data_IF_700142399951
#
_entry.id   IF_700142399951
#
_cell.length_a   1.000
_cell.length_b   1.000
_cell.length_c   1.000
_cell.angle_alpha   90.00
_cell.angle_beta   90.00
_cell.angle_gamma   90.00
#
_symmetry.space_group_name_H-M   'P 1'
#
loop_
_entity.id
_entity.type
_entity.pdbx_description
1 polymer ?
#
# COMPACT_ATOMS: atom_id res chain seq x y z
N UNK A 1 12.58 -32.01 15.54
CA UNK A 1 11.98 -32.48 13.80
C UNK A 1 11.48 -32.11 13.39
N UNK A 2 9.73 -31.66 14.06
CA UNK A 2 8.89 -30.97 13.18
C UNK A 2 9.46 -29.43 12.75
N UNK A 3 9.80 -28.82 13.67
CA UNK A 3 10.22 -27.34 13.25
C UNK A 3 11.91 -27.01 12.53
N UNK A 4 12.70 -28.68 12.24
CA UNK A 4 13.62 -28.17 11.01
C UNK A 4 13.15 -28.44 9.74
N UNK A 5 11.95 -29.28 9.33
CA UNK A 5 11.32 -29.70 8.44
C UNK A 5 10.67 -28.36 8.05
N UNK A 6 10.11 -27.61 8.99
CA UNK A 6 9.25 -26.77 8.80
C UNK A 6 10.07 -25.27 8.54
N UNK A 7 11.45 -25.53 8.77
CA UNK A 7 12.17 -24.41 8.31
C UNK A 7 13.03 -24.60 6.92
N UNK A 8 13.00 -25.85 7.25
CA UNK A 8 13.55 -26.31 4.75
C UNK A 8 12.54 -26.10 4.59
N UNK A 9 10.90 -26.52 4.70
CA UNK A 9 9.95 -26.42 3.98
C UNK A 9 9.91 -24.46 3.52
N UNK A 10 9.46 -23.61 4.38
CA UNK A 10 10.00 -22.16 4.50
C UNK A 10 10.80 -21.85 3.35
N UNK A 11 12.20 -22.59 4.06
CA UNK A 11 13.38 -22.00 3.74
C UNK A 11 13.50 -22.29 1.66
N UNK A 12 13.06 -23.34 1.03
CA UNK A 12 12.21 -24.00 -0.06
C UNK A 12 11.41 -23.17 -0.41
N UNK A 13 10.75 -22.51 -0.40
CA UNK A 13 8.90 -21.75 -0.53
C UNK A 13 9.79 -20.62 -0.81
N UNK A 14 10.06 -20.21 -0.01
CA UNK A 14 11.03 -18.75 -0.34
C UNK A 14 12.03 -18.52 -1.27
N UNK A 15 12.48 -19.33 -1.37
CA UNK A 15 13.88 -19.69 -2.91
C UNK A 15 12.82 -19.96 -4.33
N UNK A 16 11.69 -20.50 -4.41
CA UNK A 16 10.81 -20.44 -5.25
C UNK A 16 10.14 -19.28 -5.65
N UNK A 17 9.65 -18.51 -4.72
CA UNK A 17 9.31 -17.55 -4.55
C UNK A 17 10.39 -15.90 -5.42
N UNK A 18 11.56 -16.34 -4.63
CA UNK A 18 12.77 -15.54 -4.93
C UNK A 18 13.19 -15.58 -6.67
N UNK A 19 13.29 -16.95 -7.11
CA UNK A 19 13.63 -17.60 -8.55
C UNK A 19 12.35 -16.96 -9.34
N UNK A 20 10.88 -16.95 -9.16
CA UNK A 20 10.23 -16.67 -9.51
C UNK A 20 9.76 -14.77 -10.22
N UNK A 21 10.06 -14.13 -8.74
CA UNK A 21 10.35 -12.91 -8.39
C UNK A 21 11.59 -11.87 -10.25
N UNK A 22 12.87 -13.16 -9.57
CA UNK A 22 13.53 -12.92 -10.47
C UNK A 22 13.31 -12.54 -12.26
N UNK A 23 12.35 -14.11 -12.30
CA UNK A 23 12.44 -14.66 -13.96
C UNK A 23 10.99 -13.66 -14.23
N UNK A 24 10.23 -13.15 -13.58
CA UNK A 24 9.19 -12.53 -14.11
C UNK A 24 9.44 -11.05 -14.41
N UNK A 25 10.58 -10.85 -13.78
CA UNK A 25 11.37 -9.21 -13.69
C UNK A 25 12.03 -9.26 -15.16
N UNK A 26 12.51 -10.49 -15.38
CA UNK A 26 12.90 -10.54 -16.63
C UNK A 26 12.23 -10.64 -18.01
N UNK A 27 11.20 -11.24 -17.99
CA UNK A 27 10.27 -11.89 -19.05
C UNK A 27 9.22 -11.51 -19.24
N UNK A 28 9.00 -10.96 -17.58
CA UNK A 28 7.38 -10.82 -17.78
C UNK A 28 6.61 -12.57 -17.54
N UNK A 29 5.64 -12.35 -16.17
CA UNK A 29 4.90 -13.23 -16.11
C UNK A 29 4.48 -14.15 -16.50
N UNK A 30 3.84 -13.90 -17.56
CA UNK A 30 3.12 -14.68 -18.92
C UNK A 30 4.34 -15.56 -19.60
N UNK A 31 5.27 -14.92 -19.86
CA UNK A 31 6.44 -15.98 -20.71
C UNK A 31 7.02 -16.94 -19.84
N UNK A 32 6.82 -17.30 -18.27
CA UNK A 32 7.45 -17.99 -17.47
C UNK A 32 7.09 -19.08 -17.11
N UNK A 33 7.58 -20.15 -17.30
CA UNK A 33 6.75 -21.45 -17.02
C UNK A 33 7.30 -22.32 -15.64
N UNK A 34 6.53 -22.94 -14.94
CA UNK A 34 6.42 -23.28 -13.89
C UNK A 34 7.98 -24.25 -13.89
N UNK A 35 8.21 -24.75 -15.33
CA UNK A 35 9.85 -25.72 -15.39
C UNK A 35 10.95 -24.71 -15.57
N UNK A 36 10.65 -23.58 -16.22
CA UNK A 36 12.03 -22.12 -15.90
C UNK A 36 12.19 -22.14 -14.51
N UNK A 37 11.29 -21.73 -13.40
CA UNK A 37 11.32 -21.27 -12.26
C UNK A 37 12.55 -22.94 -12.02
N UNK A 38 11.80 -24.21 -11.63
CA UNK A 38 12.15 -25.12 -11.68
C UNK A 38 13.71 -25.82 -11.84
N UNK A 39 13.63 -24.96 -12.92
CA UNK A 39 15.40 -25.25 -13.63
C UNK A 39 16.33 -24.37 -13.08
N UNK A 40 15.69 -23.34 -13.08
CA UNK A 40 16.82 -22.34 -12.21
C UNK A 40 17.11 -22.36 -11.08
N UNK A 41 16.36 -23.46 -10.21
CA UNK A 41 16.56 -23.89 -8.73
C UNK A 41 17.32 -25.58 -8.85
N UNK A 42 17.65 -25.78 -9.90
CA UNK A 42 18.00 -27.39 -9.89
C UNK A 42 17.04 -28.27 -9.61
N UNK A 43 15.95 -27.96 -9.58
CA UNK A 43 14.36 -28.65 -8.95
C UNK A 43 13.52 -29.55 -10.57
N UNK A 44 13.22 -30.23 -10.17
CA UNK A 44 12.22 -30.97 -11.18
C UNK A 44 10.55 -30.04 -10.70
N UNK A 45 9.87 -30.06 -11.77
CA UNK A 45 8.46 -29.09 -11.43
C UNK A 45 7.59 -29.85 -10.85
N UNK A 46 7.75 -30.96 -10.80
CA UNK A 46 7.40 -32.08 -9.61
C UNK A 46 7.43 -31.37 -7.84
N UNK A 47 8.90 -30.97 -8.17
CA UNK A 47 9.07 -30.92 -6.65
C UNK A 47 8.37 -29.33 -6.66
N UNK A 48 8.69 -28.70 -7.08
CA UNK A 48 7.79 -27.45 -6.84
C UNK A 48 7.09 -27.47 -6.67
N UNK A 49 5.50 -28.49 -7.05
CA UNK A 49 4.50 -28.29 -6.89
C UNK A 49 3.91 -29.21 -5.41
N UNK A 50 5.02 -29.81 -5.59
CA UNK A 50 5.08 -30.06 -3.63
C UNK A 50 4.66 -28.95 -2.19
N UNK A 51 5.14 -27.78 -2.94
CA UNK A 51 5.12 -26.32 -2.68
C UNK A 51 4.66 -25.74 -2.91
N UNK A 52 3.72 -25.49 -3.90
CA UNK A 52 3.03 -24.79 -4.87
C UNK A 52 2.01 -25.35 -4.92
N UNK A 53 0.81 -25.78 -5.55
CA UNK A 53 -0.40 -26.42 -5.84
C UNK A 53 -0.34 -26.06 -7.19
N UNK A 54 -0.84 -24.97 -7.75
CA UNK A 54 -0.57 -24.41 -8.77
C UNK A 54 0.49 -23.33 -9.25
N UNK A 55 0.67 -22.97 -10.64
CA UNK A 55 0.90 -21.65 -10.68
C UNK A 55 0.45 -20.58 -10.20
N UNK A 56 -0.59 -20.11 -10.33
CA UNK A 56 -1.15 -19.40 -9.57
C UNK A 56 -1.04 -19.31 -8.27
N UNK A 57 -1.01 -20.49 -6.93
CA UNK A 57 0.31 -20.22 -6.07
C UNK A 57 1.27 -19.65 -5.76
N UNK A 58 2.06 -19.43 -6.88
CA UNK A 58 3.27 -18.65 -6.87
C UNK A 58 3.27 -17.43 -7.06
N UNK A 59 2.36 -16.97 -8.73
CA UNK A 59 1.88 -15.90 -8.49
C UNK A 59 1.47 -15.37 -7.47
N UNK A 60 0.69 -15.61 -6.59
CA UNK A 60 -0.07 -15.06 -5.45
C UNK A 60 0.57 -14.61 -3.89
N UNK A 61 2.18 -16.12 -3.91
CA UNK A 61 3.32 -15.76 -3.45
C UNK A 61 4.31 -14.38 -3.74
N UNK A 62 4.13 -14.49 -4.91
CA UNK A 62 5.37 -13.60 -5.77
C UNK A 62 4.39 -11.74 -5.25
N UNK A 63 3.48 -11.89 -5.42
CA UNK A 63 2.73 -10.54 -5.50
C UNK A 63 2.42 -9.89 -3.71
N UNK A 64 2.62 -11.22 -3.16
CA UNK A 64 2.76 -11.22 -1.45
C UNK A 64 4.14 -10.68 -1.08
N UNK A 65 5.18 -11.17 -1.90
CA UNK A 65 6.39 -10.67 -1.24
C UNK A 65 6.41 -8.76 -1.81
N UNK A 66 5.95 -8.73 -2.51
CA UNK A 66 6.54 -7.61 -3.45
C UNK A 66 5.17 -6.89 -2.41
N UNK A 67 4.03 -6.64 -2.38
CA UNK A 67 3.41 -6.26 -0.84
C UNK A 67 4.25 -6.17 0.19
N UNK A 68 4.20 -7.28 0.73
CA UNK A 68 5.24 -6.63 1.61
C UNK A 68 6.42 -5.66 2.44
N UNK A 69 7.09 -5.56 1.23
CA UNK A 69 7.93 -4.42 1.44
C UNK A 69 7.37 -3.23 1.78
N UNK A 70 6.09 -3.29 1.05
CA UNK A 70 5.79 -1.48 1.19
C UNK A 70 4.92 -1.60 2.32
N UNK A 71 4.02 -2.20 3.04
CA UNK A 71 3.66 -3.02 3.93
C UNK A 71 4.51 -2.37 5.69
N UNK A 72 5.81 -2.90 5.24
CA UNK A 72 7.01 -2.65 5.98
C UNK A 72 7.29 -1.48 6.26
N UNK A 73 7.87 -0.83 5.11
CA UNK A 73 8.07 0.32 5.28
C UNK A 73 6.72 1.62 5.72
N UNK A 74 5.75 1.40 5.64
CA UNK A 74 4.77 1.75 6.06
C UNK A 74 4.49 1.50 7.41
N UNK A 75 4.97 0.33 8.04
CA UNK A 75 5.03 -0.06 9.02
C UNK A 75 5.62 0.35 10.29
N UNK A 76 7.13 1.08 9.61
CA UNK A 76 7.83 1.64 10.10
C UNK A 76 7.93 2.94 10.04
N UNK A 77 7.24 3.61 9.22
CA UNK A 77 6.80 4.73 9.21
C UNK A 77 5.88 4.97 10.13
N UNK A 78 4.58 4.48 10.55
CA UNK A 78 3.83 4.63 11.61
C UNK A 78 4.81 4.57 12.74
N UNK A 79 5.46 4.37 13.28
CA UNK A 79 6.48 4.06 14.69
C UNK A 79 6.94 5.26 14.86
N UNK A 80 6.85 6.42 14.09
CA UNK A 80 7.39 7.90 14.04
C UNK A 80 6.53 8.10 15.41
N UNK A 81 7.26 9.25 15.96
CA UNK A 81 6.61 9.94 17.29
C UNK A 81 6.07 11.47 16.14
N UNK A 82 4.93 12.05 16.96
CA UNK A 82 4.20 13.71 16.45
C UNK A 82 3.28 13.48 16.89
N UNK A 83 2.62 14.65 15.87
CA UNK A 83 1.57 14.76 15.44
C UNK A 83 0.78 13.72 14.43
N UNK A 84 -0.45 13.64 14.25
CA UNK A 84 -1.61 12.69 13.73
C UNK A 84 -1.41 12.80 12.01
N UNK A 85 -0.96 14.26 12.01
CA UNK A 85 -1.05 14.50 10.37
C UNK A 85 0.60 14.35 9.90
N UNK A 86 1.73 14.48 10.81
CA UNK A 86 2.65 14.03 10.39
C UNK A 86 3.28 12.74 10.13
N UNK A 87 2.80 11.90 11.25
CA UNK A 87 2.56 10.70 11.43
C UNK A 87 1.61 9.99 9.95
N UNK A 88 0.83 10.23 9.66
CA UNK A 88 0.12 10.01 8.48
C UNK A 88 0.88 10.43 7.13
N UNK A 89 1.33 11.82 7.30
CA UNK A 89 2.28 11.92 6.09
C UNK A 89 3.77 11.32 5.50
N UNK A 90 4.14 11.09 6.85
CA UNK A 90 5.50 9.89 6.70
C UNK A 90 4.93 8.38 6.04
N UNK A 91 3.88 7.62 6.99
CA UNK A 91 2.91 6.72 6.21
C UNK A 91 3.08 6.70 4.68
N UNK A 92 2.29 7.64 4.05
CA UNK A 92 1.78 7.96 2.97
C UNK A 92 2.79 8.23 1.99
N UNK A 93 4.08 9.13 2.59
CA UNK A 93 5.38 8.92 1.93
C UNK A 93 5.90 8.19 1.24
N UNK A 94 6.44 7.01 2.36
CA UNK A 94 7.00 5.86 2.50
C UNK A 94 6.50 4.92 1.57
N UNK A 95 5.16 4.94 1.31
CA UNK A 95 4.66 3.98 0.32
C UNK A 95 4.66 4.67 -1.20
N UNK A 96 4.75 5.63 -0.89
CA UNK A 96 4.83 6.70 -2.55
C UNK A 96 6.20 5.96 -3.04
N UNK A 97 7.32 6.98 -2.14
CA UNK A 97 8.52 6.53 -2.74
C UNK A 97 8.69 4.63 -2.59
N UNK A 98 8.62 4.30 -1.90
CA UNK A 98 8.79 2.55 -1.82
C UNK A 98 8.20 2.34 -3.70
N UNK A 99 6.67 2.48 -3.58
CA UNK A 99 6.68 2.40 -5.12
C UNK A 99 6.98 3.40 -6.40
N UNK A 100 7.83 4.50 -6.52
CA UNK A 100 8.68 4.88 -6.93
C UNK A 100 9.49 4.40 -7.23
N UNK A 101 10.43 3.83 -6.18
CA UNK A 101 11.55 3.55 -5.99
C UNK A 101 11.87 2.41 -7.28
N UNK A 102 10.84 1.85 -7.53
CA UNK A 102 10.85 0.27 -8.22
C UNK A 102 11.56 0.13 -9.01
N UNK A 103 12.61 -0.19 -9.17
CA UNK A 103 13.53 -0.37 -10.34
C UNK A 103 13.02 -0.73 -11.65
N UNK A 104 13.55 -0.51 -12.73
CA UNK A 104 12.73 -0.93 -13.93
C UNK A 104 12.54 -2.42 -14.57
N UNK A 105 13.63 -3.34 -13.94
CA UNK A 105 13.57 -4.63 -13.97
C UNK A 105 11.73 -5.31 -13.02
N UNK A 106 11.30 -4.49 -12.43
CA UNK A 106 10.09 -4.78 -11.81
C UNK A 106 8.91 -4.61 -12.51
N UNK A 107 8.98 -3.55 -13.63
CA UNK A 107 8.15 -2.83 -15.29
C UNK A 107 7.17 -4.36 -15.29
N UNK A 108 7.86 -5.43 -15.64
CA UNK A 108 7.49 -6.77 -16.31
C UNK A 108 6.28 -7.67 -14.96
N UNK A 109 6.90 -6.95 -13.47
CA UNK A 109 6.03 -7.69 -12.69
C UNK A 109 4.61 -6.48 -12.29
N UNK A 110 4.65 -5.57 -12.72
CA UNK A 110 3.81 -4.87 -12.45
C UNK A 110 2.67 -5.28 -13.13
N UNK A 111 2.88 -5.98 -14.25
CA UNK A 111 1.29 -6.57 -15.17
C UNK A 111 0.85 -7.81 -14.41
N UNK A 112 1.67 -8.50 -13.29
CA UNK A 112 1.34 -9.42 -11.94
C UNK A 112 0.29 -8.48 -11.07
N UNK A 113 0.47 -7.52 -10.73
CA UNK A 113 0.23 -6.90 -9.47
C UNK A 113 -0.87 -6.28 -10.28
N UNK A 114 -0.92 -5.74 -11.93
CA UNK A 114 -2.36 -4.87 -12.11
C UNK A 114 -3.65 -6.17 -12.32
N UNK A 115 -3.00 -7.22 -12.95
CA UNK A 115 -3.89 -8.52 -12.90
C UNK A 115 -4.36 -8.59 -11.57
N UNK A 116 -3.72 -8.80 -10.36
CA UNK A 116 -4.03 -9.45 -9.22
C UNK A 116 -5.12 -8.34 -8.32
N UNK A 117 -4.86 -6.98 -8.74
CA UNK A 117 -5.60 -5.94 -8.24
C UNK A 117 -7.14 -5.95 -9.07
N UNK A 118 -7.03 -6.00 -9.96
CA UNK A 118 -8.26 -5.92 -11.10
C UNK A 118 -8.70 -7.68 -11.24
N UNK A 119 -8.78 -8.59 -10.61
CA UNK A 119 -9.11 -9.75 -10.31
C UNK A 119 -9.20 -10.12 -8.57
N UNK A 120 -9.29 -8.97 -8.16
CA UNK A 120 -9.51 -9.27 -6.77
C UNK A 120 -8.99 -10.11 -5.82
N UNK A 121 -7.14 -10.70 -5.87
CA UNK A 121 -6.68 -11.60 -5.81
C UNK A 121 -6.78 -11.24 -3.68
N UNK A 122 -6.81 -12.39 -2.96
CA UNK A 122 -7.18 -12.23 -1.54
C UNK A 122 -5.82 -11.53 -0.47
N UNK A 123 -4.46 -12.06 -1.68
CA UNK A 123 -3.19 -11.48 -1.10
C UNK A 123 -3.53 -9.70 -1.38
N UNK A 124 -4.03 -9.14 -2.19
CA UNK A 124 -4.17 -7.58 -2.14
C UNK A 124 -5.14 -7.13 -1.65
N UNK A 125 -6.46 -7.92 -1.13
CA UNK A 125 -7.38 -7.57 -0.13
C UNK A 125 -6.68 -7.63 1.22
N UNK A 126 -5.61 -8.12 1.63
CA UNK A 126 -5.30 -8.56 3.24
C UNK A 126 -3.90 -7.29 3.32
N UNK A 127 -3.05 -6.94 1.50
CA UNK A 127 -2.39 -5.90 1.54
C UNK A 127 -2.90 -4.37 2.48
N UNK A 128 -4.64 -4.48 1.18
CA UNK A 128 -4.95 -3.12 1.76
C UNK A 128 -5.45 -2.75 3.00
N UNK A 129 -6.01 -4.42 3.34
CA UNK A 129 -6.37 -4.33 5.00
C UNK A 129 -5.53 -3.79 6.04
N UNK A 130 -3.91 -4.30 5.87
CA UNK A 130 -3.11 -4.00 6.71
C UNK A 130 -2.54 -2.33 6.47
N UNK A 131 -3.00 -2.04 5.40
CA UNK A 131 -2.63 -0.44 5.18
C UNK A 131 -3.87 0.11 5.80
N UNK A 132 -4.68 -0.23 5.72
CA UNK A 132 -5.84 0.57 6.72
C UNK A 132 -6.16 0.14 8.28
N UNK A 133 -5.58 -0.79 8.51
CA UNK A 133 -4.99 -1.39 10.05
C UNK A 133 -3.85 0.15 10.54
N UNK A 134 -2.86 0.42 9.56
CA UNK A 134 -2.07 1.12 10.15
C UNK A 134 -1.98 2.51 10.39
N UNK A 135 -3.39 2.93 8.98
CA UNK A 135 -3.65 4.35 9.14
C UNK A 135 -4.59 4.59 10.04
N UNK A 136 -5.34 3.79 10.28
CA UNK A 136 -6.84 3.79 11.01
C UNK A 136 -6.56 4.46 12.75
N UNK A 137 -5.79 3.39 13.44
CA UNK A 137 -5.41 3.60 14.92
C UNK A 137 -4.21 4.86 14.87
N UNK A 138 -3.90 5.70 13.67
CA UNK A 138 -3.41 6.93 13.63
C UNK A 138 -4.08 8.11 14.08
N UNK A 139 -5.19 7.86 13.05
CA UNK A 139 -6.81 8.97 12.65
C UNK A 139 -7.26 8.75 14.31
N UNK A 140 -7.59 7.87 14.93
CA UNK A 140 -8.32 7.75 15.96
C UNK A 140 -7.65 8.55 17.43
N UNK A 141 -6.33 8.30 17.15
CA UNK A 141 -5.68 8.78 18.10
C UNK A 141 -5.52 10.54 18.28
N UNK A 142 -5.72 10.98 16.66
CA UNK A 142 -5.57 11.93 16.55
C UNK A 142 -6.33 12.69 16.77
N UNK A 143 -7.64 12.13 16.93
CA UNK A 143 -9.07 12.72 17.42
C UNK A 143 -9.39 12.72 18.83
N UNK A 144 -9.04 11.62 19.60
CA UNK A 144 -8.68 11.29 20.93
C UNK A 144 -8.23 12.98 21.22
N UNK A 145 -7.35 13.42 20.97
CA UNK A 145 -6.30 14.82 21.27
C UNK A 145 -7.08 15.78 20.86
N UNK A 146 -7.85 15.55 19.70
CA UNK A 146 -8.42 16.76 19.19
C UNK A 146 -7.96 18.02 18.13
N UNK A 147 -6.66 16.72 17.39
CA UNK A 147 -5.85 17.56 16.21
C UNK A 147 -6.75 17.07 15.21
N UNK A 148 -7.56 15.81 15.08
CA UNK A 148 -8.34 15.85 13.60
C UNK A 148 -9.54 15.89 14.01
N UNK A 149 -10.46 16.33 12.79
CA UNK A 149 -11.99 16.32 12.99
C UNK A 149 -12.46 14.59 13.48
N UNK A 150 -13.88 15.22 13.83
CA UNK A 150 -14.48 14.03 14.35
C UNK A 150 -15.09 13.00 12.74
N UNK A 151 -15.95 11.84 13.66
CA UNK A 151 -16.18 11.18 12.38
C UNK A 151 -15.91 9.75 13.01
N UNK A 152 -16.54 8.95 11.60
CA UNK A 152 -15.61 6.86 11.97
C UNK A 152 -14.19 7.41 11.57
N UNK A 153 -13.35 6.61 12.42
CA UNK A 153 -12.05 6.41 12.04
C UNK A 153 -11.63 5.78 10.50
N UNK A 154 -12.74 4.74 10.48
CA UNK A 154 -12.85 3.83 9.52
C UNK A 154 -12.94 4.64 8.33
N UNK A 155 -14.45 5.46 7.92
CA UNK A 155 -14.39 6.36 6.68
C UNK A 155 -13.15 7.18 6.71
N UNK A 156 -12.68 8.25 7.38
CA UNK A 156 -11.94 8.91 7.04
C UNK A 156 -10.56 8.31 6.46
N UNK A 157 -10.00 7.02 7.10
CA UNK A 157 -9.13 5.88 6.75
C UNK A 157 -8.92 5.75 5.32
N UNK A 158 -10.55 5.15 4.58
CA UNK A 158 -11.17 5.06 3.00
C UNK A 158 -10.93 6.36 2.63
N UNK A 159 -11.20 7.30 3.22
CA UNK A 159 -11.52 8.52 2.49
C UNK A 159 -10.43 8.99 2.04
N UNK A 160 -8.89 8.65 3.31
CA UNK A 160 -7.61 9.47 2.70
C UNK A 160 -6.99 8.57 1.61
N UNK A 161 -7.11 7.29 1.88
CA UNK A 161 -5.97 5.97 0.85
C UNK A 161 -6.68 6.26 -0.21
N UNK A 162 -8.25 6.45 -0.73
CA UNK A 162 -8.63 6.55 -1.73
C UNK A 162 -8.31 7.96 -2.63
N UNK A 163 -8.46 8.96 -1.77
CA UNK A 163 -7.80 10.22 -2.71
C UNK A 163 -6.38 10.01 -2.93
N UNK A 164 -5.29 9.44 -1.95
CA UNK A 164 -4.04 9.16 -2.75
C UNK A 164 -3.66 8.15 -3.51
N UNK A 165 -4.96 7.39 -4.00
CA UNK A 165 -4.76 5.78 -4.79
C UNK A 165 -3.61 6.08 -5.92
N UNK A 166 -4.31 7.56 -6.45
CA UNK A 166 -2.55 7.53 -7.67
C UNK A 166 -1.33 7.11 -7.28
N UNK A 167 -1.44 7.69 -5.98
CA UNK A 167 0.34 7.66 -5.66
C UNK A 167 0.92 6.60 -4.93
N UNK A 168 -0.17 5.98 -4.08
CA UNK A 168 0.04 4.72 -2.71
C UNK A 168 -0.45 3.36 -3.58
N UNK A 169 -1.21 3.64 -5.01
CA UNK A 169 -1.73 2.04 -5.39
C UNK A 169 -0.45 1.41 -6.38
N UNK A 170 0.03 0.04 -5.90
CA UNK A 170 1.27 -0.15 -6.90
C UNK A 170 0.99 -0.42 -8.16
N UNK A 171 -0.44 -1.14 -8.74
CA UNK A 171 -0.57 -0.84 -10.23
C UNK A 171 -0.65 0.64 -10.95
N UNK A 172 -0.39 1.49 -10.51
CA UNK A 172 -0.24 3.39 -10.66
C UNK A 172 0.70 3.43 -11.20
N UNK A 173 1.88 3.35 -11.28
CA UNK A 173 3.08 3.49 -11.33
C UNK A 173 3.50 4.09 -12.81
N UNK A 174 3.69 4.95 -12.89
CA UNK A 174 4.08 5.32 -14.34
C UNK A 174 2.77 5.74 -15.53
N UNK A 175 1.34 5.70 -14.90
CA UNK A 175 0.13 6.28 -15.61
C UNK A 175 0.32 7.80 -15.75
N UNK A 176 0.24 7.64 -17.30
CA UNK A 176 0.18 9.03 -17.58
C UNK A 176 -1.55 9.79 -17.45
N UNK A 177 -1.48 10.39 -16.73
CA UNK A 177 -2.76 11.17 -16.29
C UNK A 177 -2.23 12.34 -15.80
N UNK A 178 -2.84 13.18 -16.19
CA UNK A 178 -2.54 14.70 -15.34
C UNK A 178 -3.62 14.60 -13.76
N UNK A 179 -2.89 14.82 -12.78
CA UNK A 179 -2.90 14.51 -11.73
C UNK A 179 -1.99 15.60 -10.36
N UNK A 180 -3.08 15.93 -9.48
CA UNK A 180 -2.10 16.49 -8.38
C UNK A 180 -0.46 15.58 -8.53
N UNK A 181 0.45 16.54 -7.99
CA UNK A 181 1.67 15.79 -7.22
C UNK A 181 1.39 15.99 -6.17
N UNK A 182 2.08 14.87 -5.26
CA UNK A 182 2.27 13.86 -4.00
C UNK A 182 1.55 14.89 -3.24
N UNK A 183 2.40 16.41 -2.92
CA UNK A 183 2.67 17.12 -1.84
C UNK A 183 1.37 17.76 -1.82
N UNK A 184 0.66 18.37 -3.40
CA UNK A 184 -0.73 18.87 -3.48
C UNK A 184 -1.70 18.07 -3.42
N UNK A 185 -2.03 16.81 -3.30
CA UNK A 185 -2.79 15.64 -2.73
C UNK A 185 -2.80 15.63 -1.42
N UNK A 186 -1.53 15.43 -1.08
CA UNK A 186 -1.54 15.26 0.59
C UNK A 186 -1.61 16.49 1.61
N UNK A 187 -1.84 17.77 0.81
CA UNK A 187 -2.03 19.08 1.53
C UNK A 187 -3.66 19.31 1.65
N UNK A 188 -3.89 18.65 0.45
CA UNK A 188 -5.81 18.71 0.30
C UNK A 188 -5.87 17.62 1.62
N UNK A 189 -5.96 16.83 1.26
CA UNK A 189 -6.48 15.18 1.91
C UNK A 189 -6.14 15.91 3.73
N UNK A 190 -4.64 16.80 3.92
CA UNK A 190 -4.04 16.85 5.30
C UNK A 190 -5.51 18.28 5.83
N UNK A 191 -5.92 19.37 5.03
CA UNK A 191 -6.60 20.00 4.99
C UNK A 191 -8.27 19.88 5.27
N UNK A 192 -8.01 18.48 4.74
CA UNK A 192 -9.73 17.99 5.31
C UNK A 192 -9.42 17.49 6.39
N UNK A 193 -8.68 16.81 7.16
CA UNK A 193 -8.75 15.98 8.46
C UNK A 193 -8.08 16.81 9.39
N UNK A 194 -8.26 18.42 8.78
CA UNK A 194 -7.74 18.85 10.58
C UNK A 194 -9.15 19.64 11.14
N UNK A 195 -9.41 19.69 12.25
CA UNK A 195 -10.61 19.82 13.10
C UNK A 195 -10.44 21.40 12.89
N UNK A 196 -11.39 22.10 11.85
CA UNK A 196 -12.13 23.37 11.87
C UNK A 196 -12.99 23.39 12.90
N UNK A 197 -12.19 24.85 13.88
CA UNK A 197 -13.52 25.10 14.73
C UNK A 197 -14.04 25.32 14.13
N UNK A 198 -16.08 24.85 14.33
CA UNK A 198 -16.58 25.62 14.39
C UNK A 198 -17.04 26.84 14.35
N UNK A 199 -16.94 27.86 13.25
CA UNK A 199 -17.78 29.38 13.82
C UNK A 199 -18.75 29.18 14.17
N UNK A 200 -19.30 29.59 15.33
CA UNK A 200 -20.34 29.58 16.21
C UNK A 200 -21.42 30.96 14.92
N UNK A 201 -22.16 30.63 15.19
CA UNK A 201 -23.26 31.82 13.78
C UNK A 201 -22.98 32.98 14.55
N UNK A 202 -22.76 33.42 15.82
CA UNK A 202 -22.87 34.54 16.71
C UNK A 202 -21.77 35.38 16.11
N UNK A 203 -20.71 34.73 15.36
CA UNK A 203 -19.79 36.23 14.82
C UNK A 203 -19.81 36.41 13.45
N UNK A 204 -20.69 35.90 12.43
CA UNK A 204 -21.21 35.93 11.08
C UNK A 204 -21.95 37.88 11.24
N UNK A 205 -22.53 37.62 12.38
CA UNK A 205 -23.51 38.66 12.16
C UNK A 205 -22.67 40.22 12.81
N UNK A 206 -21.54 40.30 13.03
CA UNK A 206 -20.48 40.94 13.31
C UNK A 206 -20.19 41.90 11.82
N UNK A 207 -20.37 41.32 11.01
CA UNK A 207 -19.38 41.61 9.32
C UNK A 207 -20.66 42.27 8.99
N UNK A 208 -21.40 41.97 9.23
CA UNK A 208 -23.19 43.01 8.32
C UNK A 208 -22.84 44.19 8.96
N UNK A 209 -23.22 44.43 9.97
CA UNK A 209 -23.33 45.98 10.32
C UNK A 209 -22.52 46.91 10.26
N UNK A 210 -21.18 46.54 10.00
CA UNK A 210 -20.07 47.66 9.48
C UNK A 210 -20.17 48.23 8.15
N UNK A 211 -20.67 47.82 7.01
CA UNK A 211 -21.03 47.99 5.92
C UNK A 211 -22.26 48.91 5.56
N UNK A 212 -23.17 49.19 6.57
CA UNK A 212 -24.32 50.04 6.35
C UNK A 212 -24.53 51.33 7.22
N UNK A 213 -23.27 51.67 7.79
CA UNK A 213 -22.95 53.12 8.53
C UNK A 213 -21.82 53.92 7.75
N UNK A 214 -21.74 54.00 5.82
CA UNK A 214 -20.34 54.33 5.63
C UNK A 214 -20.89 54.54 4.57
#
# INVERSE_FOLDING_TARGET
MREQIDDRMTSARRKIVQAAIHLYGEMGHTKTTVADIARSLSMSSTNVYRFFPSRRAIEEAVVAEVLEETVSVAAEAARASGPALRRLAAILKAIADCNEGRPAKHRRLQDLITLAVRQNWTVVLTYDDRIRGLVRPIIGAGQARGELQGGSPMALTCCLLEAMDVHLNPSRVGAATLRPSFDEMLRFCTGALRRTPFLQPAEMTAHVQLKAAG
#
